data_IF_590749196764
#
_entry.id   IF_590749196764
#
_cell.length_a   1.000
_cell.length_b   1.000
_cell.length_c   1.000
_cell.angle_alpha   90.00
_cell.angle_beta   90.00
_cell.angle_gamma   90.00
#
_symmetry.space_group_name_H-M   'P 1'
#
loop_
_entity.id
_entity.type
_entity.pdbx_description
1 polymer ?
#
# COMPACT_ATOMS: atom_id res chain seq x y z
N UNK A 1 -17.07 9.81 25.65
CA UNK A 1 -17.39 10.52 24.15
C UNK A 1 -16.75 9.23 23.08
N UNK A 2 -17.33 9.25 21.97
CA UNK A 2 -17.01 8.30 21.02
C UNK A 2 -15.42 8.22 20.56
N UNK A 3 -14.85 7.71 20.63
CA UNK A 3 -13.10 7.38 20.17
C UNK A 3 -13.42 6.83 18.48
N UNK A 4 -12.28 7.51 17.77
CA UNK A 4 -12.62 7.09 16.64
C UNK A 4 -10.87 6.29 15.84
N UNK A 5 -10.95 4.70 15.91
CA UNK A 5 -9.36 4.01 15.42
C UNK A 5 -9.72 3.83 14.50
N UNK A 6 -8.15 3.86 13.53
CA UNK A 6 -8.09 3.32 12.27
C UNK A 6 -7.69 1.55 12.20
N UNK A 7 -8.49 1.11 11.65
CA UNK A 7 -8.56 -0.50 11.64
C UNK A 7 -7.67 -1.31 10.39
N UNK A 8 -7.07 -2.08 10.34
CA UNK A 8 -6.07 -1.62 9.00
C UNK A 8 -6.19 -3.47 7.84
N UNK A 9 -6.86 -3.64 7.12
CA UNK A 9 -7.39 -4.39 6.59
C UNK A 9 -6.18 -4.31 5.26
N UNK A 10 -5.67 -6.23 4.91
CA UNK A 10 -5.29 -6.29 3.49
C UNK A 10 -6.77 -6.46 2.85
N UNK A 11 -6.85 -7.13 1.02
CA UNK A 11 -8.40 -7.53 0.72
C UNK A 11 -8.75 -8.54 1.22
N UNK A 12 -7.39 -9.76 1.78
CA UNK A 12 -7.75 -10.70 1.98
C UNK A 12 -8.72 -11.04 3.49
N UNK A 13 -7.92 -10.21 4.64
CA UNK A 13 -8.17 -9.90 5.61
C UNK A 13 -9.30 -9.39 5.66
N UNK A 14 -9.75 -8.31 4.82
CA UNK A 14 -11.23 -8.01 4.69
C UNK A 14 -12.43 -9.17 4.12
N UNK A 15 -12.05 -9.95 3.31
CA UNK A 15 -13.12 -10.55 3.04
C UNK A 15 -13.11 -11.87 3.93
N UNK A 16 -12.27 -12.43 4.59
CA UNK A 16 -12.08 -13.31 5.73
C UNK A 16 -13.35 -12.21 6.58
N UNK A 17 -12.82 -11.39 7.68
CA UNK A 17 -13.52 -10.87 8.27
C UNK A 17 -15.15 -10.48 7.47
N UNK A 18 -15.41 -10.44 6.27
CA UNK A 18 -16.79 -10.18 5.83
C UNK A 18 -17.21 -11.49 5.70
N UNK A 19 -16.96 -12.61 5.37
CA UNK A 19 -17.20 -13.85 5.73
C UNK A 19 -17.95 -14.68 6.56
N UNK A 20 -17.08 -14.18 7.91
CA UNK A 20 -17.21 -14.19 9.21
C UNK A 20 -18.76 -12.77 9.64
N UNK A 21 -19.10 -12.64 9.06
CA UNK A 21 -20.03 -11.44 9.40
C UNK A 21 -19.91 -9.78 9.90
N UNK A 22 -18.27 -9.74 9.91
CA UNK A 22 -17.49 -8.28 10.68
C UNK A 22 -17.32 -8.88 12.38
N UNK A 23 -18.16 -9.72 12.66
CA UNK A 23 -18.31 -10.14 14.39
C UNK A 23 -17.05 -9.73 15.01
N UNK A 24 -15.94 -9.97 15.15
CA UNK A 24 -14.46 -9.83 15.26
C UNK A 24 -13.69 -8.82 14.59
N UNK A 25 -13.17 -7.95 15.28
CA UNK A 25 -12.01 -7.07 15.25
C UNK A 25 -10.33 -7.37 15.39
N UNK A 26 -9.66 -7.78 14.82
CA UNK A 26 -8.34 -8.41 15.71
C UNK A 26 -7.17 -7.85 15.27
N UNK A 27 -5.85 -7.59 16.17
CA UNK A 27 -4.52 -6.86 15.98
C UNK A 27 -3.39 -7.69 16.33
N UNK A 28 -2.53 -7.11 16.32
CA UNK A 28 -0.67 -8.19 16.04
C UNK A 28 -0.91 -8.05 18.01
N UNK A 29 -0.15 -8.92 18.35
CA UNK A 29 0.70 -9.37 19.65
C UNK A 29 1.16 -7.87 20.31
N UNK A 30 1.93 -7.36 19.70
CA UNK A 30 3.16 -6.28 19.79
C UNK A 30 2.08 -4.78 19.38
N UNK A 31 0.65 -4.60 19.27
CA UNK A 31 0.23 -3.46 19.62
C UNK A 31 -0.55 -3.91 20.56
N UNK A 32 -1.08 -5.49 21.64
CA UNK A 32 -1.79 -4.88 22.67
C UNK A 32 -1.81 -3.72 23.87
N UNK A 33 -0.44 -3.19 24.02
CA UNK A 33 -0.71 -1.97 24.74
C UNK A 33 -1.68 -0.89 24.05
N UNK A 34 -1.72 -0.21 22.65
CA UNK A 34 -2.91 0.17 22.17
C UNK A 34 -3.85 -0.45 21.90
N UNK A 35 -3.88 -1.53 22.00
CA UNK A 35 -5.44 -1.88 21.42
C UNK A 35 -6.34 -2.17 23.21
N UNK A 36 -5.68 -2.43 24.39
CA UNK A 36 -6.68 -2.28 25.38
C UNK A 36 -7.04 -1.11 25.45
N UNK A 37 -6.66 0.54 25.39
CA UNK A 37 -7.40 1.46 25.13
C UNK A 37 -8.99 1.97 24.66
N UNK A 38 -9.06 1.10 23.44
CA UNK A 38 -10.42 0.67 22.99
C UNK A 38 -11.11 0.17 23.66
N UNK A 39 -12.87 0.85 24.13
CA UNK A 39 -13.89 0.51 24.88
C UNK A 39 -14.96 0.44 23.78
N UNK A 40 -15.80 -0.15 24.14
CA UNK A 40 -17.34 -0.90 24.08
C UNK A 40 -17.88 0.80 23.72
N UNK A 41 -18.31 0.95 22.74
CA UNK A 41 -19.07 2.12 21.92
C UNK A 41 -17.57 3.02 21.07
N UNK A 42 -16.59 2.61 21.35
CA UNK A 42 -15.66 3.18 19.88
C UNK A 42 -15.86 2.82 18.84
N UNK A 43 -15.55 3.12 17.55
CA UNK A 43 -15.64 3.24 16.03
C UNK A 43 -14.49 2.87 15.60
N UNK A 44 -14.65 1.80 14.53
CA UNK A 44 -13.32 1.39 13.73
C UNK A 44 -13.89 1.78 12.75
N UNK A 45 -12.53 2.62 12.26
CA UNK A 45 -12.49 3.36 10.83
C UNK A 45 -11.72 2.06 9.79
N UNK A 46 -12.25 1.36 8.75
CA UNK A 46 -11.98 0.28 8.26
C UNK A 46 -11.10 0.49 7.39
N UNK A 47 -9.83 0.23 6.72
CA UNK A 47 -8.88 0.88 6.02
C UNK A 47 -8.56 -0.15 5.24
N UNK A 48 -8.51 -0.37 3.99
CA UNK A 48 -7.83 -1.48 2.68
C UNK A 48 -6.34 -1.21 2.17
N UNK A 49 -5.59 -1.63 3.04
CA UNK A 49 -4.18 -1.22 2.61
C UNK A 49 -3.74 -2.05 1.37
N UNK A 50 -2.89 -1.66 0.43
CA UNK A 50 -2.76 -2.27 -0.95
C UNK A 50 -3.76 -1.84 -1.98
N UNK A 51 -4.90 -1.68 -1.80
CA UNK A 51 -6.20 -1.02 -2.71
C UNK A 51 -6.28 0.78 -2.27
N UNK A 52 -5.99 0.74 -1.17
CA UNK A 52 -5.59 2.41 -0.40
C UNK A 52 -7.20 2.68 -0.57
N UNK A 53 -7.97 2.34 -0.06
CA UNK A 53 -9.61 2.90 0.65
C UNK A 53 -10.33 2.33 2.06
N UNK A 54 -10.99 3.22 2.16
CA UNK A 54 -11.84 2.78 3.32
C UNK A 54 -13.27 2.19 2.44
N UNK A 55 -13.48 0.97 3.72
CA UNK A 55 -14.31 0.60 3.32
C UNK A 55 -15.62 0.36 4.27
N UNK A 56 -15.34 0.51 5.58
CA UNK A 56 -16.32 0.47 6.40
C UNK A 56 -16.32 1.40 8.07
N UNK A 57 -16.97 1.06 8.84
CA UNK A 57 -16.64 1.42 10.23
C UNK A 57 -17.68 0.59 10.90
N UNK A 58 -16.92 -0.25 11.84
CA UNK A 58 -17.44 -1.04 12.83
C UNK A 58 -17.17 -0.53 14.09
N UNK A 59 -18.49 -0.63 15.09
CA UNK A 59 -18.63 -0.31 16.05
C UNK A 59 -18.48 -1.67 17.22
N UNK A 60 -17.55 -1.05 18.18
CA UNK A 60 -16.66 -1.88 19.31
C UNK A 60 -18.04 -2.52 20.38
N UNK A 61 -18.36 -3.48 20.33
CA UNK A 61 -19.24 -4.10 21.77
C UNK A 61 -18.24 -4.80 22.90
N UNK A 62 -17.50 -5.18 22.74
CA UNK A 62 -16.62 -5.75 24.10
C UNK A 62 -15.38 -5.31 24.44
N UNK A 63 -15.27 -5.22 25.62
CA UNK A 63 -13.36 -4.72 25.96
C UNK A 63 -12.88 -5.70 25.04
N UNK A 64 -11.27 -5.56 24.90
CA UNK A 64 -10.40 -6.11 24.05
C UNK A 64 -9.96 -7.41 25.16
N UNK A 65 -9.41 -8.66 24.35
CA UNK A 65 -9.30 -9.70 24.94
C UNK A 65 -8.24 -10.54 24.46
N UNK A 66 -7.59 -11.08 24.65
CA UNK A 66 -6.38 -12.28 23.71
C UNK A 66 -7.22 -13.40 23.78
N UNK A 67 -7.90 -14.21 22.33
CA UNK A 67 -8.38 -15.26 21.82
C UNK A 67 -7.51 -15.71 20.59
N UNK A 68 -6.50 -16.36 20.66
CA UNK A 68 -5.79 -16.54 19.44
C UNK A 68 -6.38 -18.06 18.79
N UNK A 69 -7.47 -18.79 19.24
CA UNK A 69 -8.22 -19.42 18.82
C UNK A 69 -9.31 -18.89 17.76
N UNK A 70 -10.73 -17.95 18.62
CA UNK A 70 -11.19 -16.87 17.66
C UNK A 70 -10.49 -16.30 16.69
N UNK A 71 -9.51 -15.58 17.06
CA UNK A 71 -9.21 -15.16 15.78
C UNK A 71 -8.59 -16.10 14.49
N UNK A 72 -8.15 -17.29 14.56
CA UNK A 72 -7.51 -18.19 13.92
C UNK A 72 -8.87 -18.35 13.15
N UNK A 73 -9.81 -18.74 13.56
CA UNK A 73 -11.21 -18.81 13.12
C UNK A 73 -11.68 -18.14 11.76
N UNK A 74 -11.71 -16.83 12.13
CA UNK A 74 -11.82 -15.38 11.21
C UNK A 74 -10.81 -15.41 10.17
N UNK A 75 -9.05 -15.11 10.71
CA UNK A 75 -8.33 -15.20 9.66
C UNK A 75 -7.55 -16.11 9.98
N UNK A 76 -7.03 -17.27 8.76
CA UNK A 76 -6.57 -18.38 9.02
C UNK A 76 -4.95 -18.60 8.42
N UNK A 77 -4.57 -17.33 7.99
CA UNK A 77 -3.12 -17.21 7.86
C UNK A 77 -2.37 -16.47 8.34
N UNK A 78 -3.29 -15.39 9.15
CA UNK A 78 -2.43 -14.24 10.10
C UNK A 78 -2.53 -14.09 11.50
N UNK A 79 -1.70 -13.74 12.10
CA UNK A 79 -2.28 -14.11 13.68
C UNK A 79 -2.79 -12.08 14.71
N UNK A 80 -3.10 -12.54 14.90
CA UNK A 80 -4.05 -11.51 15.27
C UNK A 80 -4.83 -11.96 17.01
N UNK A 81 -4.08 -12.39 18.03
CA UNK A 81 -4.46 -12.81 19.31
C UNK A 81 -5.51 -11.73 19.84
N UNK A 82 -5.27 -10.37 19.76
CA UNK A 82 -5.52 -8.83 20.43
C UNK A 82 -6.95 -9.11 19.72
N UNK A 83 -8.41 -9.34 20.09
CA UNK A 83 -9.59 -9.56 19.91
C UNK A 83 -10.68 -8.26 20.47
N UNK A 84 -11.65 -8.09 19.74
CA UNK A 84 -12.82 -7.51 20.01
C UNK A 84 -13.91 -7.83 19.33
N UNK A 85 -15.07 -7.89 20.17
CA UNK A 85 -16.63 -8.38 19.49
C UNK A 85 -17.01 -6.71 18.72
N UNK A 86 -17.16 -6.93 17.39
CA UNK A 86 -17.82 -5.35 16.78
C UNK A 86 -18.91 -6.30 16.03
N UNK A 87 -19.75 -5.11 15.39
CA UNK A 87 -20.69 -5.02 15.30
C UNK A 87 -20.68 -4.06 13.64
N UNK A 88 -20.83 -4.59 12.36
CA UNK A 88 -20.95 -3.69 11.51
C UNK A 88 -22.01 -2.10 11.64
N UNK A 89 -21.45 -1.05 11.48
CA UNK A 89 -22.06 0.18 11.15
C UNK A 89 -21.87 0.78 9.83
N UNK A 90 -21.30 0.30 8.96
CA UNK A 90 -21.07 0.56 7.96
C UNK A 90 -20.20 -0.44 7.29
N UNK A 91 -20.53 -1.16 5.95
CA UNK A 91 -19.60 -1.96 4.95
C UNK A 91 -19.73 -2.00 3.45
N UNK A 92 -18.70 -1.96 3.00
CA UNK A 92 -18.40 -1.60 1.26
C UNK A 92 -17.65 -2.65 1.24
N UNK A 93 -18.43 -3.27 -0.23
CA UNK A 93 -17.52 -4.04 -1.25
C UNK A 93 -15.99 -3.53 -1.49
N UNK A 94 -15.39 -3.55 -2.48
CA UNK A 94 -14.16 -3.20 -2.72
C UNK A 94 -14.74 -2.09 -3.92
N UNK A 95 -15.43 -2.29 -4.58
CA UNK A 95 -15.95 -1.74 -5.94
C UNK A 95 -17.20 -0.50 -4.97
N UNK A 96 -17.69 -0.48 -4.10
CA UNK A 96 -18.02 0.79 -3.36
C UNK A 96 -17.38 1.24 -1.86
N UNK A 97 -16.03 1.08 -2.26
CA UNK A 97 -14.95 0.73 -1.30
C UNK A 97 -14.15 2.38 -1.45
N UNK A 98 -14.44 3.59 -0.71
CA UNK A 98 -14.22 5.27 -1.38
C UNK A 98 -13.07 5.36 -1.16
N UNK A 99 -12.05 5.53 -2.32
CA UNK A 99 -10.69 5.94 -2.60
C UNK A 99 -9.89 6.35 -1.08
N UNK A 100 -8.78 6.39 -0.71
CA UNK A 100 -8.18 7.48 0.22
C UNK A 100 -8.14 8.84 -0.53
N UNK A 101 -7.85 8.71 -2.11
CA UNK A 101 -7.80 9.83 -2.47
C UNK A 101 -8.88 10.96 -2.63
N UNK A 102 -10.11 10.41 -2.24
CA UNK A 102 -11.75 11.44 -2.37
C UNK A 102 -11.32 11.96 -0.28
N UNK A 103 -10.51 11.46 0.20
CA UNK A 103 -10.96 11.80 1.52
C UNK A 103 -9.78 12.31 2.25
N UNK A 104 -8.77 11.67 1.87
CA UNK A 104 -7.27 12.37 2.95
C UNK A 104 -7.17 13.51 2.66
N UNK A 105 -7.02 14.06 1.64
CA UNK A 105 -7.10 15.86 1.61
C UNK A 105 -8.23 17.02 2.19
N UNK A 106 -9.08 16.12 2.86
CA UNK A 106 -10.12 16.68 3.75
C UNK A 106 -9.28 16.54 5.15
N UNK A 107 -8.80 15.57 5.57
CA UNK A 107 -8.14 15.48 6.98
C UNK A 107 -7.03 16.22 7.03
N UNK A 108 -7.12 16.76 8.72
CA UNK A 108 -6.12 17.53 9.87
C UNK A 108 -5.02 16.55 9.55
N UNK A 109 -5.51 15.39 9.63
CA UNK A 109 -4.19 14.66 9.82
C UNK A 109 -3.58 14.56 8.27
N UNK A 110 -3.90 14.74 7.43
CA UNK A 110 -2.72 14.45 5.87
C UNK A 110 -1.50 14.11 5.34
N UNK A 111 -0.87 15.25 5.98
CA UNK A 111 0.11 15.04 6.13
C UNK A 111 1.10 14.51 6.44
N UNK A 112 0.29 12.96 7.53
CA UNK A 112 0.71 12.20 8.54
C UNK A 112 0.47 10.54 7.76
N UNK A 113 -0.58 10.84 7.08
CA UNK A 113 -1.24 9.52 6.28
C UNK A 113 -0.92 8.54 6.38
N UNK A 114 0.70 8.84 5.56
CA UNK A 114 1.52 7.45 5.39
C UNK A 114 2.19 6.90 6.55
N UNK A 115 2.90 7.22 7.54
CA UNK A 115 2.75 6.92 8.81
C UNK A 115 1.65 6.61 9.66
N UNK A 116 0.55 6.87 9.36
CA UNK A 116 -0.68 6.60 9.94
C UNK A 116 -0.93 4.90 9.68
N UNK A 117 -1.15 4.34 8.19
CA UNK A 117 -1.07 3.03 7.64
C UNK A 117 -0.50 2.29 7.57
N UNK A 118 1.11 2.53 8.44
CA UNK A 118 2.06 1.32 8.73
C UNK A 118 1.60 0.66 9.05
N UNK A 119 0.36 0.51 10.26
CA UNK A 119 0.28 -0.04 11.61
C UNK A 119 -1.10 0.53 12.51
N UNK A 120 -2.06 -0.69 13.15
CA UNK A 120 -2.91 -0.73 13.50
C UNK A 120 -3.16 -1.02 15.13
N UNK A 121 -3.94 -0.46 15.49
CA UNK A 121 -4.19 0.70 15.78
C UNK A 121 -4.47 1.80 15.89
N UNK A 122 -4.16 2.50 15.29
CA UNK A 122 -3.99 4.17 15.43
C UNK A 122 -5.42 5.28 15.62
N UNK A 123 -5.18 5.69 16.84
CA UNK A 123 -6.25 6.95 17.35
C UNK A 123 -6.39 8.15 15.72
N UNK A 124 -7.86 8.05 15.88
CA UNK A 124 -8.37 9.32 14.74
C UNK A 124 -9.01 10.34 15.81
N UNK A 125 -8.67 11.49 15.87
CA UNK A 125 -9.24 12.45 15.61
C UNK A 125 -10.95 12.55 15.96
N UNK A 126 -11.50 13.30 16.55
CA UNK A 126 -13.33 13.24 16.27
C UNK A 126 -13.84 13.77 14.94
N UNK A 127 -12.91 15.02 14.59
CA UNK A 127 -13.07 15.80 13.30
C UNK A 127 -12.98 14.92 12.00
N UNK A 128 -11.68 14.17 12.08
CA UNK A 128 -11.49 13.50 11.02
C UNK A 128 -12.22 12.32 10.52
N UNK A 129 -12.35 11.75 12.01
CA UNK A 129 -13.41 10.55 12.50
C UNK A 129 -15.09 10.73 11.75
N UNK A 130 -15.58 11.93 12.43
CA UNK A 130 -16.63 12.26 11.82
C UNK A 130 -16.71 12.61 10.02
N UNK A 131 -15.37 13.53 9.55
CA UNK A 131 -15.44 13.47 8.29
C UNK A 131 -15.31 12.19 7.32
N UNK A 132 -14.50 10.98 7.56
CA UNK A 132 -14.48 9.77 7.13
C UNK A 132 -15.98 8.83 7.32
N UNK A 133 -16.37 9.23 8.29
CA UNK A 133 -17.64 8.57 8.81
C UNK A 133 -18.73 9.38 7.51
N UNK A 134 -18.65 10.43 7.49
CA UNK A 134 -20.23 10.79 6.58
C UNK A 134 -19.98 10.64 5.29
N UNK A 135 -18.70 10.58 4.52
CA UNK A 135 -18.18 10.22 3.61
C UNK A 135 -18.50 8.77 2.90
N UNK A 136 -18.63 8.11 3.74
CA UNK A 136 -18.53 6.67 4.12
C UNK A 136 -20.36 6.57 4.02
N UNK A 137 -20.99 6.92 4.97
CA UNK A 137 -22.20 7.18 5.00
C UNK A 137 -23.08 7.45 3.49
N UNK A 138 -22.55 8.51 3.23
CA UNK A 138 -23.17 9.13 2.04
C UNK A 138 -22.50 8.58 0.56
N UNK A 139 -21.45 7.66 0.43
CA UNK A 139 -21.19 7.01 -0.53
C UNK A 139 -22.10 5.54 -0.31
N UNK A 140 -22.42 5.16 0.84
CA UNK A 140 -23.18 3.62 0.88
C UNK A 140 -24.59 3.99 0.59
N UNK A 141 -25.42 5.46 1.01
CA UNK A 141 -26.38 5.67 0.56
C UNK A 141 -26.69 6.02 -0.65
N UNK A 142 -25.85 5.88 -2.00
CA UNK A 142 -25.87 6.90 -2.88
C UNK A 142 -25.34 5.52 -4.04
N UNK A 143 -25.02 4.25 -3.49
CA UNK A 143 -24.44 3.23 -4.07
C UNK A 143 -23.57 3.74 -4.65
N UNK A 144 -22.14 4.40 -4.53
CA UNK A 144 -20.84 5.07 -5.45
C UNK A 144 -19.93 3.92 -6.15
N UNK A 145 -20.38 3.74 -6.97
CA UNK A 145 -19.08 3.26 -7.64
C UNK A 145 -17.63 3.63 -8.10
N UNK A 146 -16.97 3.09 -7.03
CA UNK A 146 -15.11 3.45 -7.42
C UNK A 146 -14.62 2.25 -8.07
N UNK A 147 -14.41 2.08 -9.43
CA UNK A 147 -14.20 0.91 -10.18
C UNK A 147 -12.45 0.76 -10.00
N UNK A 148 -12.01 -0.08 -9.54
CA UNK A 148 -10.89 -0.90 -9.51
C UNK A 148 -10.01 -0.96 -10.39
N UNK A 149 -8.73 0.04 -10.69
CA UNK A 149 -7.88 -0.53 -11.34
C UNK A 149 -7.42 -2.00 -11.75
N UNK A 150 -7.80 -2.48 -13.45
CA UNK A 150 -7.76 -4.13 -13.50
C UNK A 150 -6.35 -5.04 -13.12
N UNK A 151 -5.60 -3.71 -12.44
CA UNK A 151 -4.24 -4.22 -11.63
C UNK A 151 -4.98 -4.65 -9.87
N UNK A 152 -5.51 -4.08 -9.38
CA UNK A 152 -5.63 -4.31 -8.13
C UNK A 152 -6.22 -5.63 -7.53
N UNK A 153 -6.90 -6.07 -8.52
CA UNK A 153 -7.93 -7.29 -8.80
C UNK A 153 -7.05 -8.61 -8.15
N UNK A 154 -5.89 -8.55 -8.48
CA UNK A 154 -5.33 -9.93 -8.38
C UNK A 154 -5.33 -10.07 -6.48
N UNK A 155 -5.81 -10.99 -6.42
CA UNK A 155 -5.82 -11.27 -4.86
C UNK A 155 -4.45 -11.39 -4.24
N UNK A 156 -3.65 -10.89 -3.16
CA UNK A 156 -2.49 -10.83 -3.01
C UNK A 156 -2.20 -12.78 -2.26
N UNK A 157 -2.00 -13.31 -3.46
CA UNK A 157 -1.36 -14.41 -3.12
C UNK A 157 -0.33 -14.82 -2.01
N UNK A 158 -0.11 -14.24 -0.76
CA UNK A 158 0.84 -13.83 -0.35
C UNK A 158 1.59 -14.89 0.95
N UNK A 159 0.42 -16.14 0.45
CA UNK A 159 0.58 -16.91 1.60
C UNK A 159 0.80 -18.24 1.50
N UNK A 160 0.31 -18.48 -0.14
CA UNK A 160 0.44 -20.01 -0.77
C UNK A 160 2.13 -20.41 -1.26
N UNK A 161 2.94 -19.58 -0.55
CA UNK A 161 4.28 -19.39 -0.95
C UNK A 161 4.82 -20.50 -0.32
N UNK A 162 4.22 -21.76 0.66
CA UNK A 162 5.04 -22.75 0.95
C UNK A 162 4.36 -23.99 0.45
N UNK A 163 3.24 -24.05 -0.62
CA UNK A 163 2.89 -25.18 -1.27
C UNK A 163 2.14 -24.71 -2.55
N UNK A 164 1.99 -23.73 -3.50
CA UNK A 164 2.10 -23.56 -4.86
C UNK A 164 3.06 -23.25 -5.30
N UNK A 165 3.10 -23.72 -6.74
CA UNK A 165 4.47 -23.43 -7.80
C UNK A 165 4.54 -22.03 -7.80
N UNK A 166 5.96 -21.59 -7.52
CA UNK A 166 6.35 -20.74 -7.40
C UNK A 166 6.65 -19.78 -8.77
N UNK A 167 5.69 -18.58 -8.81
CA UNK A 167 5.90 -17.99 -10.70
C UNK A 167 7.15 -17.00 -10.30
N UNK A 168 7.52 -17.10 -11.62
CA UNK A 168 9.06 -16.06 -12.12
C UNK A 168 8.04 -14.77 -13.23
N UNK A 169 8.77 -14.01 -13.09
CA UNK A 169 9.09 -13.45 -14.61
C UNK A 169 9.03 -14.06 -15.45
N UNK A 170 9.18 -13.51 -16.71
CA UNK A 170 9.80 -14.15 -18.06
C UNK A 170 11.24 -14.24 -17.86
N UNK A 171 11.57 -15.44 -18.49
CA UNK A 171 13.28 -15.65 -18.33
C UNK A 171 13.96 -14.21 -19.74
N UNK A 172 14.92 -13.72 -18.28
CA UNK A 172 15.88 -12.55 -19.35
C UNK A 172 17.40 -13.11 -19.09
N UNK A 173 17.62 -14.15 -18.36
CA UNK A 173 19.15 -14.58 -17.89
C UNK A 173 20.12 -13.24 -18.19
N UNK A 174 20.07 -12.17 -17.32
CA UNK A 174 20.73 -11.11 -17.84
C UNK A 174 21.92 -10.78 -16.29
N UNK A 175 22.94 -11.03 -16.59
CA UNK A 175 23.68 -10.50 -15.25
C UNK A 175 23.60 -10.94 -13.74
N UNK A 176 23.10 -12.73 -13.88
CA UNK A 176 22.63 -13.24 -13.01
C UNK A 176 21.45 -12.68 -12.39
N UNK A 177 20.63 -12.00 -13.10
CA UNK A 177 19.15 -12.22 -12.82
C UNK A 177 18.45 -12.95 -13.83
N UNK A 178 17.64 -14.11 -13.35
CA UNK A 178 17.65 -14.85 -14.67
C UNK A 178 15.89 -14.82 -15.03
N UNK A 179 15.34 -14.24 -14.02
CA UNK A 179 13.72 -13.87 -14.14
C UNK A 179 13.45 -12.54 -14.40
N UNK A 180 12.95 -11.79 -14.97
CA UNK A 180 12.21 -9.93 -15.24
C UNK A 180 11.47 -10.00 -13.70
N UNK A 181 11.88 -8.72 -13.38
CA UNK A 181 11.37 -8.01 -12.33
C UNK A 181 9.68 -8.64 -11.99
N UNK A 182 9.48 -8.22 -11.01
CA UNK A 182 7.55 -8.91 -10.60
C UNK A 182 7.12 -7.82 -9.78
N UNK A 183 8.01 -6.56 -9.07
CA UNK A 183 7.83 -5.93 -8.12
C UNK A 183 8.91 -4.59 -8.57
N UNK A 184 8.87 -3.24 -7.41
CA UNK A 184 9.79 -2.09 -7.17
C UNK A 184 10.91 -3.16 -6.96
N UNK A 185 11.52 -3.91 -5.76
CA UNK A 185 12.10 -4.18 -5.40
C UNK A 185 13.08 -5.13 -6.27
N UNK A 186 12.84 -6.02 -7.13
CA UNK A 186 12.93 -6.50 -8.14
C UNK A 186 13.79 -5.99 -9.33
N UNK A 187 13.11 -4.42 -9.94
CA UNK A 187 13.23 -2.84 -9.93
C UNK A 187 14.73 -2.16 -9.51
N UNK A 188 15.13 -2.57 -8.39
CA UNK A 188 15.57 -1.47 -7.89
C UNK A 188 17.13 -2.71 -7.87
N UNK A 189 16.92 -3.85 -7.23
CA UNK A 189 17.68 -4.89 -7.99
C UNK A 189 18.23 -4.68 -9.22
N UNK A 190 17.86 -4.68 -10.42
CA UNK A 190 18.33 -4.70 -11.81
C UNK A 190 18.86 -3.25 -11.44
N UNK A 191 18.43 -2.25 -11.71
CA UNK A 191 18.85 -0.76 -12.04
C UNK A 191 20.22 -0.82 -10.96
N UNK A 192 20.63 -1.36 -9.99
CA UNK A 192 22.11 -1.50 -9.31
C UNK A 192 23.04 -2.41 -9.83
N UNK A 193 22.09 -3.18 -10.72
CA UNK A 193 23.26 -4.23 -11.28
C UNK A 193 23.81 -3.23 -12.76
N UNK A 194 23.26 -2.40 -13.16
CA UNK A 194 23.32 -2.10 -14.75
C UNK A 194 23.43 -0.03 -14.35
N UNK A 195 23.39 0.69 -13.05
CA UNK A 195 23.40 1.79 -12.97
C UNK A 195 24.51 2.53 -13.71
N UNK A 196 25.65 1.56 -13.52
CA UNK A 196 27.07 2.54 -13.70
C UNK A 196 26.82 2.15 -15.81
N UNK A 197 26.72 1.30 -16.14
CA UNK A 197 26.69 1.04 -17.30
C UNK A 197 26.10 2.21 -17.55
N UNK A 198 24.63 2.66 -17.39
CA UNK A 198 23.93 3.36 -17.77
C UNK A 198 24.34 4.88 -17.27
N UNK A 199 25.49 4.97 -16.43
CA UNK A 199 26.07 6.09 -16.53
C UNK A 199 25.54 6.99 -15.50
N UNK A 200 24.97 5.86 -14.13
CA UNK A 200 24.90 6.69 -13.18
C UNK A 200 25.32 5.71 -11.72
N UNK A 201 25.88 6.82 -10.96
CA UNK A 201 26.51 6.71 -9.34
C UNK A 201 25.74 6.73 -8.06
N UNK A 202 24.79 5.52 -7.43
CA UNK A 202 24.04 5.54 -6.66
C UNK A 202 24.97 5.94 -5.09
N UNK A 203 24.06 7.37 -4.50
CA UNK A 203 24.94 8.20 -3.49
C UNK A 203 24.06 7.40 -2.36
N UNK A 204 22.24 7.75 -2.45
CA UNK A 204 21.86 6.68 -1.53
C UNK A 204 20.53 6.34 -1.89
N UNK A 205 20.50 5.23 -1.14
CA UNK A 205 18.76 4.57 -1.31
C UNK A 205 18.43 4.97 -0.17
N UNK A 206 16.65 5.27 -0.12
CA UNK A 206 15.99 5.01 0.96
C UNK A 206 14.52 3.96 1.07
N UNK A 207 13.82 4.77 2.21
CA UNK A 207 12.56 4.22 2.35
C UNK A 207 11.63 5.27 2.47
N UNK A 208 12.28 6.02 2.10
CA UNK A 208 11.26 7.77 2.39
C UNK A 208 11.38 8.32 0.51
N UNK A 209 10.30 9.16 -0.05
CA UNK A 209 10.79 9.91 -0.89
C UNK A 209 11.41 10.76 -0.74
N UNK A 210 12.66 10.91 -2.05
CA UNK A 210 12.43 10.14 -2.92
C UNK A 210 13.54 8.59 -2.74
N UNK A 211 13.26 7.52 -3.09
CA UNK A 211 13.66 6.20 -3.16
C UNK A 211 15.35 6.30 -3.26
N UNK A 212 15.67 7.11 -4.25
CA UNK A 212 17.51 6.94 -4.37
C UNK A 212 17.91 8.44 -4.47
N UNK A 213 18.67 8.87 -4.09
CA UNK A 213 19.72 9.76 -4.35
C UNK A 213 20.89 9.27 -5.81
N UNK A 214 20.75 9.84 -6.55
CA UNK A 214 22.07 9.40 -7.52
C UNK A 214 22.70 10.57 -8.19
N UNK A 215 23.56 10.28 -8.58
CA UNK A 215 24.78 11.49 -9.93
C UNK A 215 24.62 10.76 -10.71
N UNK A 216 23.81 11.04 -12.09
CA UNK A 216 24.14 10.63 -13.86
C UNK A 216 25.39 11.54 -14.06
N UNK A 217 25.89 10.99 -15.08
CA UNK A 217 27.03 11.68 -16.25
C UNK A 217 26.02 12.81 -17.23
N UNK A 218 26.63 13.43 -17.32
CA UNK A 218 25.92 14.59 -18.12
C UNK A 218 26.83 14.24 -19.44
N UNK A 219 26.19 13.99 -20.66
CA UNK A 219 26.50 13.40 -22.10
C UNK A 219 27.45 14.62 -22.45
N UNK A 220 28.34 14.03 -23.36
CA UNK A 220 29.66 14.47 -24.22
C UNK A 220 30.27 15.89 -23.18
N UNK A 221 30.19 15.35 -21.55
CA UNK A 221 30.95 16.13 -20.54
C UNK A 221 31.86 15.40 -19.92
N UNK A 222 32.12 15.72 -18.74
CA UNK A 222 33.17 15.56 -17.37
C UNK A 222 32.50 15.78 -16.03
N UNK A 223 31.28 16.60 -16.40
CA UNK A 223 30.33 16.72 -15.79
C UNK A 223 29.53 16.07 -14.96
N UNK A 224 29.24 16.15 -14.18
CA UNK A 224 28.07 15.04 -13.22
C UNK A 224 26.91 16.01 -12.76
N UNK A 225 25.82 15.82 -12.40
CA UNK A 225 24.36 16.30 -12.20
C UNK A 225 23.68 15.31 -11.04
N UNK A 226 23.39 16.10 -9.82
CA UNK A 226 22.60 15.09 -9.09
C UNK A 226 21.23 14.42 -9.29
N UNK A 227 20.32 13.68 -9.00
CA UNK A 227 19.46 13.80 -9.61
C UNK A 227 18.60 12.40 -8.33
N UNK A 228 17.06 12.73 -8.24
CA UNK A 228 16.66 11.98 -7.11
C UNK A 228 15.67 10.76 -7.86
N UNK A 229 15.59 9.73 -7.92
CA UNK A 229 14.99 8.66 -8.93
C UNK A 229 13.95 7.73 -7.57
N UNK A 230 12.62 7.73 -8.25
CA UNK A 230 12.05 7.12 -7.55
C UNK A 230 11.97 5.44 -8.81
N UNK A 231 11.60 4.16 -7.77
CA UNK A 231 11.65 3.09 -8.33
C UNK A 231 10.24 2.65 -8.43
N UNK A 232 9.64 2.47 -9.32
CA UNK A 232 8.31 1.64 -9.87
C UNK A 232 8.29 0.13 -10.63
N UNK A 233 7.54 -0.12 -10.80
CA UNK A 233 7.09 -1.27 -11.11
C UNK A 233 6.47 -1.06 -12.99
N UNK A 234 5.63 -0.48 -12.80
CA UNK A 234 5.24 0.44 -13.91
C UNK A 234 5.20 1.88 -13.50
N UNK A 235 5.58 2.65 -14.89
CA UNK A 235 5.91 4.15 -14.64
C UNK A 235 4.17 4.75 -13.95
N UNK A 236 3.00 4.38 -14.00
CA UNK A 236 1.97 4.71 -14.01
C UNK A 236 1.65 4.47 -12.38
N UNK A 237 2.48 4.13 -11.51
CA UNK A 237 2.14 3.60 -10.22
C UNK A 237 2.56 5.25 -9.22
N UNK A 238 3.41 5.69 -9.89
CA UNK A 238 4.05 6.78 -9.23
C UNK A 238 2.82 7.90 -8.94
N UNK A 239 1.93 7.83 -10.08
CA UNK A 239 0.50 8.44 -9.69
C UNK A 239 -0.19 8.15 -8.58
N UNK A 240 -0.02 7.00 -8.21
CA UNK A 240 -0.53 6.13 -6.90
C UNK A 240 -0.23 6.32 -5.87
N UNK A 241 0.88 6.39 -5.93
CA UNK A 241 1.60 6.85 -4.93
C UNK A 241 1.27 8.23 -4.02
N UNK A 242 0.95 9.27 -4.96
CA UNK A 242 0.74 10.33 -4.36
C UNK A 242 1.90 11.57 -3.85
N UNK A 243 2.94 11.27 -4.57
CA UNK A 243 4.27 11.68 -4.19
C UNK A 243 4.54 13.24 -5.08
N UNK A 244 4.79 14.42 -4.93
CA UNK A 244 4.93 15.48 -6.00
C UNK A 244 5.55 15.35 -6.90
N UNK A 245 5.55 15.82 -8.33
CA UNK A 245 6.34 15.82 -9.18
C UNK A 245 7.33 16.68 -9.12
N UNK A 246 7.50 17.56 -8.15
CA UNK A 246 8.80 18.38 -7.84
C UNK A 246 9.35 17.39 -6.75
N UNK A 247 10.55 17.22 -6.71
CA UNK A 247 11.43 16.50 -6.21
C UNK A 247 11.75 14.76 -6.79
N UNK A 248 11.09 14.67 -8.33
CA UNK A 248 11.52 13.72 -8.63
C UNK A 248 12.23 14.11 -10.01
N UNK A 249 12.97 13.67 -10.23
CA UNK A 249 13.94 13.90 -11.99
C UNK A 249 13.61 12.71 -12.28
N UNK A 250 13.59 11.54 -12.10
CA UNK A 250 13.77 10.43 -13.14
C UNK A 250 12.81 8.94 -12.58
N UNK A 251 11.73 8.54 -13.20
CA UNK A 251 11.55 7.66 -12.86
C UNK A 251 11.68 6.06 -13.26
N UNK A 252 12.56 5.75 -12.72
CA UNK A 252 13.18 4.03 -12.46
C UNK A 252 12.02 2.79 -12.77
N UNK A 253 12.00 2.06 -13.97
CA UNK A 253 10.35 1.32 -14.03
C UNK A 253 10.96 0.09 -14.28
N UNK A 254 10.20 -1.40 -14.67
CA UNK A 254 9.96 -2.20 -15.58
C UNK A 254 9.66 -1.86 -16.91
N UNK A 255 8.16 -1.44 -16.66
CA UNK A 255 7.82 -0.59 -17.60
C UNK A 255 7.28 0.68 -17.68
N UNK A 256 7.25 0.96 -19.00
CA UNK A 256 6.61 2.10 -19.07
C UNK A 256 5.22 2.59 -19.92
N UNK A 257 4.25 2.61 -18.76
CA UNK A 257 2.89 2.69 -19.52
C UNK A 257 2.38 4.06 -19.16
N UNK A 258 2.89 5.09 -18.93
CA UNK A 258 2.23 6.71 -18.73
C UNK A 258 3.02 7.33 -19.88
N UNK A 259 2.18 7.32 -20.92
CA UNK A 259 2.37 7.98 -22.21
C UNK A 259 2.77 9.70 -22.23
N UNK A 260 2.30 10.50 -20.62
CA UNK A 260 2.10 11.56 -20.47
C UNK A 260 2.93 12.19 -19.62
N UNK A 261 3.55 11.09 -19.10
CA UNK A 261 4.71 11.29 -17.77
C UNK A 261 5.15 12.85 -17.61
N UNK A 262 5.07 13.34 -16.96
CA UNK A 262 5.45 15.04 -16.96
C UNK A 262 7.23 14.67 -16.37
N UNK A 263 7.81 13.58 -15.88
CA UNK A 263 9.16 13.08 -14.93
C UNK A 263 9.93 12.32 -16.12
N UNK A 264 10.89 12.35 -16.17
CA UNK A 264 11.95 11.51 -16.83
C UNK A 264 11.68 9.85 -16.82
N UNK A 265 11.15 8.96 -17.79
CA UNK A 265 11.27 8.12 -17.53
C UNK A 265 12.09 6.62 -18.12
N UNK A 266 12.88 5.63 -16.97
CA UNK A 266 13.63 4.92 -17.71
C UNK A 266 13.06 3.68 -17.68
N UNK A 267 12.54 3.30 -18.67
CA UNK A 267 12.21 1.91 -18.47
C UNK A 267 13.31 0.84 -18.68
N UNK A 268 13.25 0.00 -17.58
CA UNK A 268 14.20 -1.37 -17.93
C UNK A 268 14.13 -2.40 -18.66
N UNK A 269 13.19 -3.01 -18.94
CA UNK A 269 12.62 -3.66 -19.90
C UNK A 269 13.01 -3.46 -21.12
N UNK A 270 13.45 -2.07 -21.74
CA UNK A 270 14.03 -1.67 -22.83
C UNK A 270 15.41 -1.61 -23.06
N UNK A 271 15.91 -0.92 -21.80
CA UNK A 271 17.52 -0.75 -21.69
C UNK A 271 18.72 -2.37 -21.54
N UNK A 272 17.93 -3.07 -20.75
CA UNK A 272 18.22 -4.39 -21.23
C UNK A 272 18.49 -5.10 -22.27
N UNK A 273 17.63 -4.81 -23.20
CA UNK A 273 18.12 -5.47 -24.73
C UNK A 273 19.19 -4.55 -25.16
N UNK A 274 19.33 -3.39 -25.16
CA UNK A 274 20.59 -2.62 -25.33
C UNK A 274 22.00 -2.75 -24.55
N UNK A 275 21.72 -3.52 -23.64
CA UNK A 275 23.17 -3.66 -22.78
C UNK A 275 23.33 -5.42 -22.83
N UNK A 276 22.42 -6.23 -23.55
CA UNK A 276 22.67 -7.71 -23.50
C UNK A 276 22.97 -8.37 -24.99
N UNK A 277 23.24 -7.09 -25.68
CA UNK A 277 24.10 -7.48 -27.16
C UNK A 277 25.75 -7.71 -26.79
#
# INVERSE_FOLDING_TARGET
MVQYWLDLFTPRTWEEARKNNFKLSGFRENRWSLVQKIQPGDLLICYITKISRFSGILKVISKPYKDEKKANDVWKTDSFPCVMDVKPVITLDFLHSVPASEIISKLTIAAKWGGIVRGSPNRINETDGNIIKKILEESAKKNIEYPLSKKVIKPATDDKRRSQKQVYGSPIDFRGLRHAPLNEMGVIYLFAIIARDLGFRVEAIGTKFPDCEAIRRIEKSDKWERIHIEFEYLSSNYKLHGHPIEGCDLIVCWEHDWKECPIEVLALSERIKDLGA
#
